data_IF_856311807689
#
_entry.id   IF_856311807689
#
_cell.length_a   1.000
_cell.length_b   1.000
_cell.length_c   1.000
_cell.angle_alpha   90.00
_cell.angle_beta   90.00
_cell.angle_gamma   90.00
#
_symmetry.space_group_name_H-M   'P 1'
#
loop_
_entity.id
_entity.type
_entity.pdbx_description
1 polymer ?
#
# COMPACT_ATOMS: atom_id res chain seq x y z
N UNK A 1 -12.96 -4.60 4.68
CA UNK A 1 -11.67 -4.24 5.48
C UNK A 1 -11.47 -4.32 6.70
N UNK A 2 -10.46 -4.61 7.16
CA UNK A 2 -9.97 -5.29 8.74
C UNK A 2 -8.88 -4.01 9.03
N UNK A 3 -9.07 -3.45 9.94
CA UNK A 3 -8.52 -2.28 10.72
C UNK A 3 -7.91 -2.96 12.12
N UNK A 4 -6.84 -2.77 12.55
CA UNK A 4 -6.67 -2.82 13.79
C UNK A 4 -5.05 -1.91 14.50
N UNK A 5 -5.54 -0.94 15.52
CA UNK A 5 -4.98 -0.11 16.42
C UNK A 5 -4.82 -0.69 17.33
N UNK A 6 -3.63 -1.14 17.78
CA UNK A 6 -3.68 -1.34 19.27
C UNK A 6 -2.97 -0.25 20.13
N UNK A 7 -3.33 -0.43 21.11
CA UNK A 7 -2.27 0.64 22.38
C UNK A 7 -0.59 -0.05 22.00
N UNK A 8 -0.08 1.61 21.32
CA UNK A 8 1.17 1.29 21.90
C UNK A 8 2.15 1.05 22.84
N UNK A 9 2.88 -0.32 23.34
CA UNK A 9 3.45 -0.29 24.48
C UNK A 9 4.73 -0.03 24.32
N UNK A 10 5.36 1.20 24.76
CA UNK A 10 6.53 1.65 24.93
C UNK A 10 7.77 1.02 25.90
N UNK A 11 9.00 0.48 24.97
CA UNK A 11 9.62 0.17 25.86
C UNK A 11 10.88 0.99 26.16
N UNK A 12 10.90 1.37 27.44
CA UNK A 12 12.44 2.33 27.58
C UNK A 12 13.70 1.00 27.86
N UNK A 13 14.48 1.00 27.27
CA UNK A 13 15.86 -0.59 27.81
C UNK A 13 16.06 0.11 29.10
N UNK A 14 16.94 1.60 28.23
CA UNK A 14 17.75 1.79 29.54
C UNK A 14 17.28 2.95 30.81
N UNK A 15 16.42 3.06 30.79
CA UNK A 15 15.21 3.83 32.14
C UNK A 15 15.99 3.14 33.18
N UNK A 16 15.50 1.86 33.17
CA UNK A 16 16.32 1.25 34.86
C UNK A 16 18.07 1.30 34.70
N UNK A 17 18.54 1.30 34.08
CA UNK A 17 20.14 0.79 33.95
C UNK A 17 20.86 2.42 33.97
N UNK A 18 20.60 3.39 33.36
CA UNK A 18 21.42 4.68 34.04
C UNK A 18 20.23 5.46 34.84
N UNK A 19 20.97 5.42 36.11
CA UNK A 19 20.86 6.43 37.06
C UNK A 19 21.23 7.27 36.97
N UNK A 20 21.83 8.14 36.31
CA UNK A 20 23.03 9.42 36.37
C UNK A 20 21.91 10.51 35.64
N UNK A 21 21.58 11.19 36.64
CA UNK A 21 21.32 12.63 36.37
C UNK A 21 21.86 13.62 35.58
N UNK A 22 22.81 13.45 34.65
CA UNK A 22 23.70 13.84 33.52
C UNK A 22 22.62 14.42 32.50
N UNK A 23 22.85 15.92 32.19
CA UNK A 23 22.22 16.11 30.76
C UNK A 23 22.57 15.26 29.60
N UNK A 24 23.66 14.98 29.59
CA UNK A 24 23.86 14.25 28.27
C UNK A 24 24.23 12.95 28.32
N UNK A 25 23.82 12.80 29.07
CA UNK A 25 23.13 11.51 29.21
C UNK A 25 21.53 11.03 29.07
N UNK A 26 21.10 12.19 28.88
CA UNK A 26 19.42 11.95 28.73
C UNK A 26 18.88 11.59 27.67
N UNK A 27 19.47 11.55 26.19
CA UNK A 27 19.50 11.19 25.11
C UNK A 27 19.39 9.22 25.44
N UNK A 28 19.94 9.14 25.57
CA UNK A 28 20.27 7.44 26.18
C UNK A 28 19.50 6.94 27.01
N UNK A 29 19.36 7.35 28.20
CA UNK A 29 18.68 7.44 29.23
C UNK A 29 17.12 6.96 28.47
N UNK A 30 16.36 8.09 28.02
CA UNK A 30 15.05 8.16 27.55
C UNK A 30 14.88 7.60 26.35
N UNK A 31 15.89 6.94 25.69
CA UNK A 31 15.59 6.17 24.54
C UNK A 31 14.39 5.09 24.78
N UNK A 32 13.66 5.20 23.64
CA UNK A 32 12.14 4.66 23.85
C UNK A 32 11.90 4.25 21.90
N UNK A 33 11.54 3.00 22.27
CA UNK A 33 10.72 2.26 20.54
C UNK A 33 9.24 1.48 21.27
N UNK A 34 8.45 1.30 20.15
CA UNK A 34 7.18 0.88 20.20
C UNK A 34 7.56 -0.39 19.48
N UNK A 35 6.70 -1.26 20.27
CA UNK A 35 7.09 -2.57 19.46
C UNK A 35 5.67 -3.16 18.58
N UNK A 36 4.37 -2.03 18.69
CA UNK A 36 3.67 -2.67 18.12
C UNK A 36 3.04 -1.39 17.05
N UNK A 37 2.65 -1.39 15.96
CA UNK A 37 2.09 -0.07 14.69
C UNK A 37 0.85 0.62 16.04
N UNK A 38 0.85 1.81 15.58
CA UNK A 38 -0.17 2.84 15.60
C UNK A 38 -1.65 2.08 15.35
N UNK A 39 -1.01 1.47 13.75
CA UNK A 39 -2.05 1.16 12.70
C UNK A 39 -2.00 0.42 11.80
N UNK A 40 -2.45 -0.54 11.49
CA UNK A 40 -2.78 -1.79 10.62
C UNK A 40 -3.95 -1.72 10.05
N UNK A 41 -4.16 -1.55 8.35
CA UNK A 41 -5.22 -1.16 7.90
C UNK A 41 -5.40 -2.09 6.79
N UNK A 42 -6.10 -3.23 6.20
CA UNK A 42 -6.44 -3.38 5.16
C UNK A 42 -7.52 -3.51 4.68
N UNK A 43 -7.70 -3.56 3.20
CA UNK A 43 -8.84 -3.07 2.77
C UNK A 43 -8.62 -3.60 1.33
N UNK A 44 -9.77 -4.61 1.13
CA UNK A 44 -9.92 -5.68 -0.18
C UNK A 44 -11.10 -5.25 -0.91
N UNK A 45 -11.44 -4.48 -2.30
CA UNK A 45 -12.49 -4.40 -2.40
C UNK A 45 -12.28 -5.19 -4.11
N UNK A 46 -13.67 -5.72 -4.29
CA UNK A 46 -13.69 -6.72 -5.78
C UNK A 46 -15.28 -6.37 -6.24
N UNK A 47 -14.69 -6.07 -7.65
CA UNK A 47 -15.92 -5.27 -8.38
C UNK A 47 -16.18 -6.19 -9.39
N UNK A 48 -17.15 -7.08 -10.55
CA UNK A 48 -17.21 -7.26 -11.45
C UNK A 48 -18.35 -7.06 -12.02
N UNK A 49 -18.35 -7.05 -13.45
CA UNK A 49 -19.04 -6.56 -14.12
C UNK A 49 -19.42 -7.82 -15.28
N UNK A 50 -20.11 -8.40 -15.84
CA UNK A 50 -20.66 -9.38 -16.95
C UNK A 50 -21.90 -8.50 -17.74
N UNK A 51 -21.45 -8.18 -19.40
CA UNK A 51 -22.16 -7.91 -20.13
C UNK A 51 -21.77 -8.46 -21.19
N UNK A 52 -23.07 -9.69 -21.28
CA UNK A 52 -23.63 -10.13 -23.60
C UNK A 52 -24.53 -9.40 -24.11
N UNK A 53 -23.96 -9.33 -24.93
CA UNK A 53 -24.81 -8.33 -26.24
C UNK A 53 -25.18 -9.46 -27.16
N UNK A 54 -26.58 -9.52 -27.59
CA UNK A 54 -26.53 -10.33 -28.81
C UNK A 54 -27.32 -9.30 -30.20
N UNK A 55 -26.65 -9.28 -30.84
CA UNK A 55 -27.33 -8.71 -32.11
C UNK A 55 -28.40 -9.33 -32.29
N UNK A 56 -29.52 -8.35 -33.34
CA UNK A 56 -30.82 -9.14 -33.75
C UNK A 56 -30.33 -9.19 -35.48
N UNK A 57 -30.21 -10.53 -35.82
CA UNK A 57 -30.50 -10.83 -37.07
C UNK A 57 -32.18 -10.16 -37.51
N UNK A 58 -31.72 -8.74 -38.21
CA UNK A 58 -33.09 -8.72 -38.62
C UNK A 58 -32.91 -8.83 -40.54
N UNK A 59 -32.19 -9.32 -41.25
CA UNK A 59 -32.24 -9.33 -42.50
C UNK A 59 -32.29 -11.30 -43.04
N UNK A 60 -32.78 -12.38 -42.08
CA UNK A 60 -33.04 -13.63 -42.44
C UNK A 60 -31.85 -14.52 -42.59
N UNK A 61 -30.68 -13.84 -42.76
CA UNK A 61 -30.00 -14.44 -43.67
C UNK A 61 -28.81 -15.56 -42.85
N UNK A 62 -28.42 -16.80 -43.10
CA UNK A 62 -28.63 -18.06 -42.27
C UNK A 62 -26.63 -17.37 -41.58
N UNK A 63 -26.41 -16.40 -41.75
CA UNK A 63 -25.07 -15.91 -40.75
C UNK A 63 -25.64 -15.69 -39.17
N UNK A 64 -25.33 -16.63 -38.19
CA UNK A 64 -25.44 -15.42 -37.12
C UNK A 64 -24.47 -14.79 -36.82
N UNK A 65 -24.79 -13.34 -36.05
CA UNK A 65 -24.14 -12.64 -35.44
C UNK A 65 -23.24 -13.26 -34.34
N UNK A 66 -22.56 -13.20 -33.52
CA UNK A 66 -21.95 -13.74 -32.50
C UNK A 66 -21.98 -12.85 -31.21
N UNK A 67 -22.26 -13.89 -30.36
CA UNK A 67 -22.55 -12.92 -29.15
C UNK A 67 -21.20 -12.54 -28.33
N UNK A 68 -21.29 -11.35 -28.23
CA UNK A 68 -19.93 -10.25 -27.30
C UNK A 68 -20.39 -10.62 -26.23
N UNK A 69 -18.99 -10.17 -25.56
CA UNK A 69 -19.39 -10.22 -24.12
C UNK A 69 -18.28 -8.82 -23.52
N UNK A 70 -19.21 -8.45 -22.62
CA UNK A 70 -18.01 -7.31 -22.15
C UNK A 70 -17.93 -7.89 -20.33
N UNK A 71 -16.51 -8.22 -20.43
CA UNK A 71 -15.96 -8.66 -19.02
C UNK A 71 -15.41 -7.96 -18.64
N UNK A 72 -15.64 -7.44 -17.17
CA UNK A 72 -14.85 -6.14 -15.95
C UNK A 72 -14.74 -6.65 -14.26
N UNK A 73 -13.81 -7.51 -14.39
CA UNK A 73 -13.27 -8.44 -12.84
C UNK A 73 -12.07 -7.41 -12.55
N UNK A 74 -11.87 -6.97 -11.18
CA UNK A 74 -10.91 -6.08 -10.33
C UNK A 74 -10.81 -6.46 -9.04
N UNK A 75 -9.92 -6.94 -8.71
CA UNK A 75 -9.36 -6.88 -7.09
C UNK A 75 -8.63 -6.09 -6.90
N UNK A 76 -9.26 -4.86 -5.88
CA UNK A 76 -8.08 -3.89 -5.79
C UNK A 76 -8.05 -4.08 -3.65
N UNK A 77 -6.55 -3.62 -3.96
CA UNK A 77 -6.35 -3.80 -2.38
C UNK A 77 -5.49 -2.56 -1.37
N UNK A 78 -5.80 -2.59 -0.29
CA UNK A 78 -5.17 -0.87 -0.05
C UNK A 78 -4.70 -1.47 1.23
N UNK A 79 -3.03 -1.12 1.56
CA UNK A 79 -2.26 -1.42 2.94
C UNK A 79 -2.09 0.19 3.56
N UNK A 80 -2.43 0.21 5.10
CA UNK A 80 -2.37 1.41 5.62
C UNK A 80 -1.44 0.85 7.18
N UNK A 81 -0.41 1.47 7.17
CA UNK A 81 0.52 1.01 8.04
C UNK A 81 1.03 2.21 8.88
N UNK A 82 0.86 2.55 10.09
CA UNK A 82 1.41 3.81 10.39
C UNK A 82 2.08 3.28 11.79
N UNK A 83 3.26 3.75 12.01
CA UNK A 83 3.97 3.26 13.57
C UNK A 83 5.01 4.57 14.05
N UNK A 84 4.58 4.80 14.95
CA UNK A 84 5.44 5.57 15.57
C UNK A 84 6.67 4.70 16.85
N UNK A 85 7.42 4.58 16.01
CA UNK A 85 8.84 3.55 15.91
C UNK A 85 9.15 4.38 17.41
N UNK A 86 9.44 5.26 17.41
CA UNK A 86 9.99 5.99 18.93
C UNK A 86 8.55 7.25 19.12
N UNK A 87 8.82 8.02 20.22
CA UNK A 87 8.18 9.19 20.61
C UNK A 87 8.68 9.91 19.57
N UNK A 88 10.08 10.52 18.61
CA UNK A 88 10.38 11.04 18.25
C UNK A 88 10.35 10.90 16.43
N UNK A 89 10.20 9.10 16.22
CA UNK A 89 10.09 8.98 15.14
C UNK A 89 8.78 8.27 14.76
N UNK A 90 8.37 8.57 13.65
CA UNK A 90 6.65 8.22 12.83
C UNK A 90 7.16 7.87 11.66
N UNK A 91 6.24 6.38 10.92
CA UNK A 91 6.82 5.72 9.87
C UNK A 91 5.17 6.14 9.42
N UNK A 92 4.64 6.51 8.39
CA UNK A 92 3.41 6.28 7.78
C UNK A 92 3.77 5.48 6.14
N UNK A 93 3.09 4.25 6.07
CA UNK A 93 3.25 3.67 4.85
C UNK A 93 1.69 3.31 4.19
N UNK A 94 1.70 3.65 3.05
CA UNK A 94 0.49 3.52 2.23
C UNK A 94 0.65 2.32 0.89
N UNK A 95 -0.18 1.41 0.70
CA UNK A 95 0.41 0.97 -0.93
C UNK A 95 -0.93 0.40 -1.11
N UNK A 96 -0.98 0.36 -2.70
CA UNK A 96 -2.12 0.13 -3.42
C UNK A 96 -1.67 -0.72 -4.16
N UNK A 97 -2.92 -1.63 -4.47
CA UNK A 97 -2.43 -2.90 -5.71
C UNK A 97 -3.40 -2.51 -6.16
N UNK A 98 -4.09 -2.37 -7.76
CA UNK A 98 -5.15 -2.81 -8.46
C UNK A 98 -4.19 -4.01 -9.25
N UNK A 99 -5.36 -5.12 -9.50
CA UNK A 99 -5.37 -6.42 -10.24
C UNK A 99 -6.42 -6.27 -11.32
N UNK A 100 -6.11 -7.14 -12.18
CA UNK A 100 -7.34 -7.27 -13.07
C UNK A 100 -7.58 -8.87 -12.73
N UNK A 101 -8.82 -9.44 -12.75
CA UNK A 101 -9.02 -11.09 -12.92
C UNK A 101 -9.72 -11.49 -14.09
N UNK A 102 -8.57 -12.20 -14.80
CA UNK A 102 -8.69 -12.50 -16.26
C UNK A 102 -9.49 -13.55 -16.35
N UNK A 103 -10.63 -13.51 -17.10
CA UNK A 103 -11.95 -14.39 -17.28
C UNK A 103 -12.00 -15.34 -18.31
N UNK A 104 -12.05 -16.59 -19.03
CA UNK A 104 -12.04 -17.41 -19.74
C UNK A 104 -12.80 -16.71 -21.14
N UNK A 105 -12.62 -16.83 -22.35
CA UNK A 105 -13.40 -16.13 -22.91
C UNK A 105 -15.23 -17.10 -23.21
N UNK A 106 -16.21 -16.26 -23.64
CA UNK A 106 -17.41 -16.72 -23.80
C UNK A 106 -18.18 -16.92 -22.49
N UNK A 107 -19.63 -17.52 -22.67
CA UNK A 107 -20.11 -17.40 -21.56
C UNK A 107 -19.38 -18.34 -20.49
N UNK A 108 -19.70 -17.68 -19.14
CA UNK A 108 -19.32 -18.43 -17.63
C UNK A 108 -20.21 -19.80 -17.09
N UNK A 109 -20.85 -20.65 -18.11
CA UNK A 109 -21.74 -21.66 -17.98
C UNK A 109 -21.10 -23.57 -17.26
N UNK A 110 -19.75 -23.18 -17.50
CA UNK A 110 -19.06 -24.74 -17.15
C UNK A 110 -18.05 -24.47 -16.00
N UNK A 111 -18.30 -25.90 -15.36
CA UNK A 111 -17.55 -25.94 -13.93
C UNK A 111 -15.64 -25.09 -14.26
N UNK A 112 -15.39 -25.66 -15.60
CA UNK A 112 -14.35 -25.34 -15.37
C UNK A 112 -13.96 -24.23 -15.35
N UNK A 113 -14.71 -23.64 -15.97
CA UNK A 113 -14.21 -21.45 -16.25
C UNK A 113 -14.49 -20.69 -14.82
N UNK A 114 -15.72 -21.43 -13.98
CA UNK A 114 -15.89 -21.15 -12.97
C UNK A 114 -14.65 -21.32 -11.53
N UNK A 115 -14.11 -22.55 -12.09
CA UNK A 115 -13.13 -23.03 -11.21
C UNK A 115 -11.28 -22.23 -12.02
N UNK A 116 -11.85 -21.66 -12.41
CA UNK A 116 -10.65 -21.07 -13.68
C UNK A 116 -10.95 -19.39 -12.65
N UNK A 117 -11.59 -18.72 -13.05
CA UNK A 117 -12.02 -17.40 -12.37
C UNK A 117 -11.56 -17.45 -10.61
N UNK A 118 -12.39 -18.56 -9.58
CA UNK A 118 -11.58 -18.65 -8.21
C UNK A 118 -10.11 -18.86 -8.63
N UNK A 119 -9.62 -19.82 -8.82
CA UNK A 119 -8.22 -19.87 -9.00
C UNK A 119 -7.52 -18.24 -9.43
N UNK A 120 -7.92 -17.55 -10.50
CA UNK A 120 -7.65 -16.65 -10.71
C UNK A 120 -7.59 -15.20 -9.49
N UNK A 121 -8.73 -15.54 -8.94
CA UNK A 121 -8.81 -14.58 -7.89
C UNK A 121 -8.47 -14.89 -6.60
N UNK A 122 -8.13 -16.04 -6.31
CA UNK A 122 -7.06 -16.53 -5.14
C UNK A 122 -6.04 -15.92 -5.32
N UNK A 123 -5.26 -16.39 -6.26
CA UNK A 123 -3.98 -16.00 -6.95
C UNK A 123 -3.45 -14.49 -6.78
N UNK A 124 -4.65 -13.82 -6.96
CA UNK A 124 -4.68 -12.06 -6.28
C UNK A 124 -4.95 -11.21 -8.04
N UNK A 125 -5.47 -12.56 -8.71
CA UNK A 125 -4.86 -11.68 -10.11
C UNK A 125 -3.64 -11.26 -10.74
N UNK A 126 -4.23 -10.37 -11.92
CA UNK A 126 -2.85 -9.76 -12.71
C UNK A 126 -3.02 -8.63 -12.35
N UNK A 127 -1.60 -8.03 -11.90
CA UNK A 127 -1.53 -6.56 -11.47
C UNK A 127 -1.39 -5.58 -12.53
N UNK A 128 -2.23 -4.70 -12.44
CA UNK A 128 -2.33 -3.79 -13.21
C UNK A 128 -1.17 -2.33 -12.58
N UNK A 129 -1.47 -2.32 -11.64
CA UNK A 129 -0.81 -0.99 -11.03
C UNK A 129 -0.40 -1.59 -9.95
N UNK A 130 0.51 -0.53 -9.01
CA UNK A 130 0.88 -0.71 -7.92
C UNK A 130 1.45 0.61 -7.35
N UNK A 131 0.86 1.11 -6.33
CA UNK A 131 1.69 2.29 -5.55
C UNK A 131 2.36 2.11 -4.30
N UNK A 132 3.25 2.58 -4.10
CA UNK A 132 3.47 2.67 -2.60
C UNK A 132 3.72 3.87 -2.28
N UNK A 133 3.80 4.75 -0.64
CA UNK A 133 4.64 5.58 -0.70
C UNK A 133 4.93 5.36 1.30
N UNK A 134 5.65 5.84 1.44
CA UNK A 134 6.33 5.85 2.72
C UNK A 134 6.83 7.17 2.89
N UNK A 135 6.58 7.33 4.43
CA UNK A 135 6.80 8.63 4.85
C UNK A 135 7.14 8.51 6.56
N UNK A 136 8.87 9.37 6.61
CA UNK A 136 9.43 9.04 7.84
C UNK A 136 9.52 10.53 8.25
N UNK A 137 9.01 10.68 9.37
CA UNK A 137 9.00 12.33 10.46
C UNK A 137 9.91 12.13 11.50
N UNK A 138 10.90 12.54 11.62
CA UNK A 138 12.14 12.63 12.76
C UNK A 138 12.20 13.97 13.17
N UNK A 139 11.58 13.84 14.46
CA UNK A 139 11.67 15.17 15.26
C UNK A 139 12.98 14.92 16.18
N UNK A 140 14.04 15.48 16.03
CA UNK A 140 15.39 15.55 16.42
C UNK A 140 14.50 15.90 17.90
N UNK A 141 15.61 15.33 19.27
CA UNK A 141 14.66 15.79 20.62
C UNK A 141 15.62 16.57 21.36
N UNK A 142 16.12 18.15 20.78
CA UNK A 142 17.36 18.73 20.54
C UNK A 142 17.49 19.44 21.95
N UNK A 143 15.87 19.60 22.97
CA UNK A 143 15.80 19.97 24.10
C UNK A 143 16.30 18.61 25.13
N UNK A 144 16.77 17.81 24.89
CA UNK A 144 17.96 17.02 25.63
C UNK A 144 19.37 17.31 25.28
N UNK A 145 19.43 18.11 24.43
CA UNK A 145 21.08 18.12 24.26
C UNK A 145 21.40 19.37 24.94
N UNK A 146 22.02 19.28 25.74
CA UNK A 146 22.62 21.06 26.26
C UNK A 146 23.20 21.46 25.25
N UNK A 147 22.94 22.71 24.86
CA UNK A 147 23.71 24.07 24.18
C UNK A 147 22.53 23.67 22.67
N UNK A 148 21.56 22.83 22.79
CA UNK A 148 20.81 23.04 21.58
C UNK A 148 19.20 23.13 22.11
N UNK A 149 18.91 23.28 23.38
CA UNK A 149 17.67 23.02 23.85
C UNK A 149 16.85 23.92 23.81
N UNK A 150 17.30 25.38 22.95
CA UNK A 150 16.55 26.42 22.49
C UNK A 150 16.08 26.25 21.06
N UNK A 151 16.56 25.53 20.45
CA UNK A 151 16.53 24.76 19.07
C UNK A 151 14.98 24.07 18.71
N UNK A 152 14.40 24.26 17.66
CA UNK A 152 13.82 22.24 16.83
C UNK A 152 14.33 22.19 15.80
N UNK A 153 14.23 20.79 15.55
CA UNK A 153 14.83 20.19 14.71
C UNK A 153 13.77 19.66 14.09
N UNK A 154 13.68 19.35 13.00
CA UNK A 154 12.68 18.27 11.66
C UNK A 154 13.05 18.06 10.42
N UNK A 155 13.24 16.42 10.69
CA UNK A 155 13.87 16.28 9.50
C UNK A 155 12.23 14.98 8.95
N UNK A 156 12.56 14.90 7.49
CA UNK A 156 11.15 14.49 6.79
C UNK A 156 12.00 13.76 5.68
N UNK A 157 11.45 12.50 5.74
CA UNK A 157 11.85 11.41 4.32
C UNK A 157 10.36 10.78 3.64
N UNK A 158 10.04 11.12 2.31
CA UNK A 158 9.56 10.75 1.50
C UNK A 158 9.78 10.42 0.79
N UNK A 159 9.15 8.87 0.11
CA UNK A 159 9.26 8.65 -0.94
C UNK A 159 8.10 7.22 -1.74
N UNK A 160 8.03 7.72 -2.75
CA UNK A 160 6.64 7.22 -3.69
C UNK A 160 7.55 6.34 -4.54
N UNK A 161 7.20 5.19 -4.87
CA UNK A 161 7.19 4.01 -5.94
C UNK A 161 5.88 3.91 -6.40
N UNK A 162 6.09 4.05 -7.86
CA UNK A 162 4.64 3.34 -8.78
C UNK A 162 4.82 2.91 -9.89
N UNK A 163 4.60 1.62 -10.04
CA UNK A 163 4.46 0.51 -11.15
C UNK A 163 3.42 0.43 -12.23
N UNK A 164 3.08 0.59 -13.15
CA UNK A 164 1.99 0.11 -13.90
C UNK A 164 2.20 -0.33 -15.09
N UNK A 165 1.75 -1.56 -15.27
CA UNK A 165 2.16 -3.54 -16.20
C UNK A 165 1.62 -2.20 -17.51
N UNK A 166 2.45 -3.14 -18.27
CA UNK A 166 2.48 -2.91 -19.92
C UNK A 166 0.67 -3.34 -20.20
N UNK A 167 0.41 -2.20 -21.22
CA UNK A 167 -1.01 -2.94 -22.06
C UNK A 167 -1.01 -4.55 -22.63
N UNK A 168 -1.90 -5.33 -22.75
CA UNK A 168 -1.61 -6.26 -23.25
C UNK A 168 -1.53 -6.84 -24.82
N UNK A 169 -1.89 -5.19 -25.39
CA UNK A 169 -1.40 -4.84 -26.79
C UNK A 169 -0.51 -4.83 -27.30
N UNK A 170 0.31 -3.46 -25.96
CA UNK A 170 1.79 -3.18 -26.01
C UNK A 170 2.89 -3.90 -25.41
N UNK A 171 3.34 -5.29 -24.75
CA UNK A 171 3.58 -5.91 -24.02
C UNK A 171 4.98 -5.56 -24.27
N UNK A 172 5.78 -5.26 -25.31
CA UNK A 172 6.97 -4.88 -25.89
C UNK A 172 7.40 -4.05 -25.23
N UNK A 173 6.86 -2.86 -25.35
CA UNK A 173 7.23 -1.45 -24.54
C UNK A 173 7.38 -1.75 -23.18
N UNK A 174 7.08 -2.84 -22.62
CA UNK A 174 7.38 -3.01 -20.91
C UNK A 174 6.46 -2.35 -20.06
N UNK A 175 6.80 -2.73 -18.42
CA UNK A 175 5.91 -1.61 -17.41
C UNK A 175 6.86 -0.45 -17.66
N UNK A 176 6.10 0.59 -16.57
CA UNK A 176 6.36 1.24 -16.38
C UNK A 176 6.69 2.07 -14.96
N UNK A 177 7.71 2.07 -14.61
CA UNK A 177 8.64 2.68 -13.06
C UNK A 177 8.89 3.99 -13.23
N UNK A 178 8.10 4.44 -11.94
CA UNK A 178 8.49 5.50 -10.90
C UNK A 178 8.99 5.76 -9.88
N UNK A 179 9.96 6.55 -9.38
CA UNK A 179 10.62 6.48 -8.09
C UNK A 179 10.68 7.90 -7.91
N UNK A 180 9.83 8.49 -6.94
CA UNK A 180 10.55 9.78 -6.59
C UNK A 180 10.68 9.87 -5.13
N UNK A 181 11.83 10.79 -4.45
CA UNK A 181 12.08 10.67 -3.27
C UNK A 181 12.62 12.38 -2.75
N UNK A 182 11.98 12.71 -1.34
CA UNK A 182 11.95 13.98 -0.64
C UNK A 182 12.65 14.00 0.18
N UNK A 183 13.54 14.67 0.58
CA UNK A 183 13.93 15.28 2.11
C UNK A 183 14.24 16.50 2.21
N UNK A 184 13.77 16.82 3.58
CA UNK A 184 13.34 17.77 4.32
C UNK A 184 14.17 17.84 5.50
N UNK A 185 15.04 19.08 5.62
CA UNK A 185 15.13 19.64 6.94
C UNK A 185 14.97 20.81 7.91
N UNK A 186 14.59 20.91 8.77
CA UNK A 186 13.98 22.67 8.93
C UNK A 186 13.99 22.74 10.80
N UNK A 187 14.98 23.74 10.34
CA UNK A 187 15.84 24.30 11.82
C UNK A 187 15.13 25.44 12.16
N UNK A 188 14.59 25.27 13.26
CA UNK A 188 14.16 27.05 14.16
C UNK A 188 15.18 27.29 15.36
#
# INVERSE_FOLDING_TARGET
GYSYAPQPKTVEPFKKFIKSKSPWLALVKDFNFNLAPSQLSFRADVFRQFGAIRPRNIGGGPYQIPETYNKYFTFDRYYILQWNLTRSLSMDFTATNNARIDEPAGRINTKEKKDSIKNNLFKGGRNTNYGQELTLNYNVPTNKIPLLDWTTMRASYNTKYNWLAASLLARNLGNTLSNTQTRSINSE
#
